data_IF_105315053241
#
_entry.id   IF_105315053241
#
_cell.length_a   1.000
_cell.length_b   1.000
_cell.length_c   1.000
_cell.angle_alpha   90.00
_cell.angle_beta   90.00
_cell.angle_gamma   90.00
#
_symmetry.space_group_name_H-M   'P 1'
#
loop_
_entity.id
_entity.type
_entity.pdbx_description
1 polymer ?
#
# COMPACT_ATOMS: atom_id res chain seq x y z
N UNK A 1 -5.39 -11.88 -4.86
CA UNK A 1 -5.77 -10.32 -4.69
C UNK A 1 -4.44 -10.22 -5.72
N UNK A 2 -3.93 -9.04 -6.29
CA UNK A 2 -2.44 -8.41 -7.15
C UNK A 2 -1.76 -8.17 -5.80
N UNK A 3 -0.52 -8.41 -6.41
CA UNK A 3 0.56 -8.24 -5.13
C UNK A 3 1.52 -7.33 -5.94
N UNK A 4 2.07 -6.60 -4.89
CA UNK A 4 3.76 -6.24 -5.63
C UNK A 4 4.67 -5.88 -4.52
N UNK A 5 6.13 -5.87 -4.85
CA UNK A 5 7.45 -6.08 -4.11
C UNK A 5 7.03 -4.53 -2.82
N UNK A 6 7.46 -4.72 -1.93
CA UNK A 6 7.71 -3.71 -1.22
C UNK A 6 8.88 -3.05 -1.18
N UNK A 7 8.83 -1.73 -1.65
CA UNK A 7 10.63 -1.21 -1.68
C UNK A 7 11.20 -0.22 -0.83
N UNK A 8 10.11 -0.60 0.52
CA UNK A 8 11.02 0.29 2.05
C UNK A 8 9.89 -0.42 3.00
N UNK A 9 10.14 -0.77 3.79
CA UNK A 9 10.06 -1.21 4.57
C UNK A 9 8.77 -0.52 5.60
N UNK A 10 7.14 -1.15 6.01
CA UNK A 10 6.42 -0.73 6.83
C UNK A 10 6.08 -1.21 8.34
N UNK A 11 6.64 -0.08 9.30
CA UNK A 11 6.00 -0.44 10.50
C UNK A 11 4.82 -1.11 10.86
N UNK A 12 4.42 -2.06 11.39
CA UNK A 12 3.01 -2.47 11.97
C UNK A 12 2.92 -1.94 12.69
N UNK A 13 1.43 -2.08 12.89
CA UNK A 13 0.54 -2.03 14.13
C UNK A 13 0.77 -3.47 15.28
N UNK A 14 1.13 -2.90 16.50
CA UNK A 14 1.17 -4.01 17.59
C UNK A 14 0.20 -5.51 17.35
N UNK A 15 -0.87 -5.22 16.87
CA UNK A 15 -2.22 -6.51 17.02
C UNK A 15 -3.31 -6.43 15.65
N UNK A 16 -2.90 -4.97 15.14
CA UNK A 16 -4.00 -4.84 13.71
C UNK A 16 -3.30 -4.87 12.49
N UNK A 17 -3.71 -5.17 11.36
CA UNK A 17 -3.90 -5.30 9.73
C UNK A 17 -3.68 -3.36 9.80
N UNK A 18 -2.54 -2.96 9.09
CA UNK A 18 -2.55 -1.47 8.67
C UNK A 18 -3.02 -1.73 7.25
N UNK A 19 -3.78 -0.45 6.62
CA UNK A 19 -3.65 -0.53 5.22
C UNK A 19 -2.61 1.11 5.22
N UNK A 20 -1.55 0.79 4.07
CA UNK A 20 -1.05 1.58 4.00
C UNK A 20 -1.00 2.02 2.55
N UNK A 21 -1.03 3.32 2.28
CA UNK A 21 -0.91 3.97 0.86
C UNK A 21 0.59 3.78 -0.10
N UNK A 22 0.35 3.48 -0.80
CA UNK A 22 1.30 3.22 -2.22
C UNK A 22 1.26 3.77 -3.07
N UNK A 23 2.44 4.36 -3.94
CA UNK A 23 2.55 4.23 -5.48
C UNK A 23 2.92 3.05 -5.84
N UNK A 24 2.53 2.65 -7.07
CA UNK A 24 2.91 1.47 -7.46
C UNK A 24 3.58 1.86 -9.06
N UNK A 25 4.59 1.24 -8.89
CA UNK A 25 5.37 0.85 -10.45
C UNK A 25 5.81 0.24 -10.61
N UNK A 26 5.84 -0.61 -11.79
CA UNK A 26 6.69 -2.04 -12.56
C UNK A 26 6.34 -3.10 -12.02
N UNK A 27 5.40 -3.58 -10.86
CA UNK A 27 5.09 -4.58 -9.79
C UNK A 27 5.67 -3.86 -8.66
N UNK A 28 6.20 -2.99 -8.15
CA UNK A 28 7.07 -2.68 -6.93
C UNK A 28 5.71 -1.53 -6.43
N UNK A 29 5.67 -1.47 -4.87
CA UNK A 29 5.18 -0.97 -4.33
C UNK A 29 5.50 -0.13 -3.08
N UNK A 30 6.09 1.67 -3.41
CA UNK A 30 6.57 2.69 -2.57
C UNK A 30 5.33 2.92 -1.82
N UNK A 31 5.46 3.03 0.14
CA UNK A 31 5.08 3.34 0.91
C UNK A 31 5.13 5.24 0.93
N UNK A 32 3.85 5.72 0.88
CA UNK A 32 3.67 6.84 1.14
C UNK A 32 3.68 7.40 2.19
N UNK A 33 4.44 8.81 2.35
CA UNK A 33 4.35 9.71 3.97
C UNK A 33 2.69 9.70 3.76
N UNK A 34 2.26 10.61 5.52
CA UNK A 34 0.82 10.95 5.65
C UNK A 34 0.45 9.96 5.68
N UNK A 35 0.48 8.48 6.30
CA UNK A 35 -0.32 7.04 6.47
C UNK A 35 -1.13 6.99 8.28
N UNK A 36 -0.92 8.37 8.26
CA UNK A 36 -1.44 8.59 9.94
C UNK A 36 -3.34 8.62 9.49
N UNK A 37 -3.98 8.05 10.50
CA UNK A 37 -5.23 8.29 10.75
C UNK A 37 -5.72 10.21 10.78
N UNK A 38 -6.89 10.21 9.90
CA UNK A 38 -7.26 11.28 9.08
C UNK A 38 -6.35 11.69 8.44
N UNK A 39 -5.52 11.64 8.04
CA UNK A 39 -4.43 12.08 6.98
C UNK A 39 -5.00 11.73 5.28
N UNK A 40 -5.87 12.28 5.22
CA UNK A 40 -6.19 12.20 3.46
C UNK A 40 -4.80 12.32 2.31
N UNK A 41 -3.74 13.21 2.98
CA UNK A 41 -3.34 13.09 1.65
C UNK A 41 -2.18 12.12 1.48
N UNK A 42 -1.81 11.50 2.07
CA UNK A 42 -1.60 10.09 0.98
C UNK A 42 -2.55 9.35 0.38
N UNK A 43 -3.54 8.90 1.27
CA UNK A 43 -4.78 8.28 -0.08
C UNK A 43 -4.72 8.73 -1.09
N UNK A 44 -5.05 10.61 -0.90
CA UNK A 44 -5.40 11.12 -2.09
C UNK A 44 -3.95 11.17 -3.21
N UNK A 45 -3.14 10.64 -2.95
CA UNK A 45 -1.59 10.46 -3.91
C UNK A 45 -1.50 9.16 -4.29
N UNK A 46 -2.04 8.44 -3.78
CA UNK A 46 -1.69 6.83 -3.88
C UNK A 46 -2.85 6.23 -5.14
N UNK A 47 -1.58 4.97 -5.67
CA UNK A 47 -2.05 4.06 -6.56
C UNK A 47 -3.19 3.12 -6.05
N UNK A 48 -2.36 2.58 -4.88
CA UNK A 48 -3.28 1.66 -4.02
C UNK A 48 -2.80 1.69 -2.59
N UNK A 49 -3.98 0.71 -1.41
CA UNK A 49 -3.68 0.38 -0.47
C UNK A 49 -2.89 -0.49 -0.08
N UNK A 50 -1.31 -1.14 0.20
CA UNK A 50 -0.85 -2.29 0.66
C UNK A 50 -1.56 -2.62 1.80
N UNK A 51 -2.19 -3.79 2.05
CA UNK A 51 -2.32 -4.81 3.58
C UNK A 51 -1.06 -5.49 4.17
N UNK A 52 -0.40 -4.56 5.29
CA UNK A 52 0.55 -4.80 6.31
C UNK A 52 -0.13 -5.66 7.70
N UNK A 53 0.48 -6.71 7.62
CA UNK A 53 0.01 -7.51 8.54
C UNK A 53 0.58 -7.17 9.99
N UNK A 54 0.04 -7.78 11.31
CA UNK A 54 -0.02 -6.96 12.79
C UNK A 54 1.89 -7.69 12.61
N UNK A 55 2.81 -6.92 12.92
CA UNK A 55 4.30 -6.43 13.01
C UNK A 55 5.03 -6.00 11.74
N UNK A 56 4.48 -5.19 10.78
CA UNK A 56 5.29 -4.74 9.50
C UNK A 56 5.51 -5.94 8.40
N UNK A 57 6.05 -5.12 7.53
CA UNK A 57 6.62 -5.87 6.40
C UNK A 57 7.98 -5.00 6.33
N UNK A 58 9.01 -6.20 5.57
CA UNK A 58 10.01 -5.72 5.47
C UNK A 58 10.31 -5.08 3.87
N UNK A 59 11.73 -4.37 3.36
CA UNK A 59 11.59 -4.43 1.99
C UNK A 59 12.04 -5.68 0.99
N UNK A 60 11.51 -5.79 0.06
CA UNK A 60 11.34 -6.78 -0.53
C UNK A 60 10.23 -8.34 -0.59
N UNK A 61 9.61 -7.81 0.55
CA UNK A 61 8.40 -8.73 1.15
C UNK A 61 7.23 -8.23 -0.31
N UNK A 62 6.76 -9.51 -0.78
CA UNK A 62 5.33 -9.45 -1.42
C UNK A 62 4.12 -9.27 -0.76
N UNK A 63 3.41 -7.92 -0.81
CA UNK A 63 2.42 -7.69 -0.22
C UNK A 63 1.11 -7.30 -0.84
N UNK A 64 0.01 -8.02 -0.39
CA UNK A 64 -1.22 -7.67 -1.47
C UNK A 64 -1.67 -6.49 -1.62
N UNK A 65 -2.14 -5.64 -2.39
CA UNK A 65 -2.74 -4.48 -2.96
C UNK A 65 -4.35 -4.27 -3.11
N UNK A 66 -4.96 -3.27 -2.52
CA UNK A 66 -6.31 -3.40 -2.34
C UNK A 66 -5.86 -1.82 -3.85
N UNK A 67 -7.29 -1.75 -4.71
CA UNK A 67 -7.26 -1.02 -5.25
C UNK A 67 -7.84 0.14 -5.18
N UNK A 68 -7.64 1.48 -5.35
CA UNK A 68 -8.34 2.38 -5.12
C UNK A 68 -9.32 2.90 -6.08
N UNK A 69 -10.29 3.75 -6.40
CA UNK A 69 -11.46 3.44 -7.12
C UNK A 69 -11.12 4.41 -7.88
N UNK A 70 -9.84 5.40 -8.20
CA UNK A 70 -9.66 6.70 -9.05
C UNK A 70 -8.34 6.07 -9.92
N UNK A 71 -7.83 4.74 -9.55
CA UNK A 71 -6.93 4.38 -10.20
C UNK A 71 -7.62 3.31 -11.41
N UNK A 72 -8.96 2.86 -11.03
CA UNK A 72 -9.67 2.05 -12.08
C UNK A 72 -10.49 2.55 -12.64
N UNK A 73 -10.19 3.89 -13.17
CA UNK A 73 -10.83 4.40 -15.01
C UNK A 73 -11.19 3.15 -15.95
N UNK A 74 -10.44 2.27 -15.43
CA UNK A 74 -10.33 0.95 -17.07
C UNK A 74 -9.63 -0.28 -16.42
N UNK A 75 -8.35 -0.31 -15.53
CA UNK A 75 -8.13 -1.25 -15.77
C UNK A 75 -6.97 -1.12 -14.59
N UNK A 76 -6.86 -1.20 -13.95
CA UNK A 76 -5.72 -1.53 -12.50
C UNK A 76 -5.61 -2.84 -11.83
N UNK A 77 -4.46 -3.08 -12.52
CA UNK A 77 -3.49 -4.20 -11.75
C UNK A 77 -4.23 -5.72 -12.87
N UNK A 78 -3.79 -5.37 -14.01
CA UNK A 78 -3.73 -6.75 -14.56
C UNK A 78 -2.57 -7.33 -14.65
#
# INVERSE_FOLDING_TARGET
APTAVLDAPVPGHPSDTRLVPVRVDAGRARPLSFSGPAMLRGVAAADALVVVEPGGAHAGDQAELLALPWTGGGGGFT
#
